data_IF_308090093252
#
_entry.id   IF_308090093252
#
_cell.length_a   1.000
_cell.length_b   1.000
_cell.length_c   1.000
_cell.angle_alpha   90.00
_cell.angle_beta   90.00
_cell.angle_gamma   90.00
#
_symmetry.space_group_name_H-M   'P 1'
#
loop_
_entity.id
_entity.type
_entity.pdbx_description
1 polymer ?
#
# COMPACT_ATOMS: atom_id res chain seq x y z
N UNK A 1 13.88 9.62 -4.34
CA UNK A 1 13.98 8.28 -3.62
C UNK A 1 13.06 8.63 -2.50
N UNK A 2 12.25 7.62 -2.07
CA UNK A 2 11.33 7.93 -0.67
C UNK A 2 12.37 7.86 0.59
N UNK A 3 12.44 8.66 1.47
CA UNK A 3 12.69 7.74 2.72
C UNK A 3 12.59 6.55 2.98
N UNK A 4 13.39 5.99 3.59
CA UNK A 4 13.25 3.71 4.09
C UNK A 4 12.09 4.43 5.12
N UNK A 5 11.74 5.18 6.00
CA UNK A 5 10.61 5.03 6.66
C UNK A 5 9.55 5.10 5.92
N UNK A 6 9.35 6.06 4.98
CA UNK A 6 8.07 6.45 4.29
C UNK A 6 8.18 5.11 4.34
N UNK A 7 8.98 4.27 3.29
CA UNK A 7 8.67 3.39 2.44
C UNK A 7 8.44 1.56 3.44
N UNK A 8 8.69 1.36 5.00
CA UNK A 8 8.17 0.75 5.40
C UNK A 8 6.97 0.86 6.30
N UNK A 9 6.48 2.05 5.81
CA UNK A 9 5.17 2.74 6.75
C UNK A 9 4.68 2.30 5.93
N UNK A 10 4.52 2.84 4.37
CA UNK A 10 3.48 2.28 3.67
C UNK A 10 3.31 0.53 3.21
N UNK A 11 4.48 -0.33 3.02
CA UNK A 11 4.06 -1.41 3.39
C UNK A 11 3.57 -2.44 4.55
N UNK A 12 3.98 -1.35 5.32
CA UNK A 12 3.39 -2.40 6.39
C UNK A 12 1.51 -1.45 6.51
N UNK A 13 1.34 -0.90 6.24
CA UNK A 13 -0.30 -0.38 5.54
C UNK A 13 -0.68 -1.12 4.27
N UNK A 14 -0.33 -1.22 3.87
CA UNK A 14 -0.71 -1.99 2.44
C UNK A 14 -0.56 -3.70 2.79
N UNK A 15 0.54 -4.17 3.38
CA UNK A 15 0.65 -5.32 4.02
C UNK A 15 -0.41 -5.75 5.00
N UNK A 16 -1.39 -4.90 6.11
CA UNK A 16 -2.11 -4.84 6.60
C UNK A 16 -4.03 -5.05 6.27
N UNK A 17 -3.77 -3.98 5.03
CA UNK A 17 -5.16 -4.48 3.85
C UNK A 17 -5.14 -5.69 3.43
N UNK A 18 -4.18 -5.84 2.91
CA UNK A 18 -4.04 -7.30 1.74
C UNK A 18 -4.01 -8.32 2.74
N UNK A 19 -3.53 -8.31 4.06
CA UNK A 19 -4.18 -9.47 5.31
C UNK A 19 -5.28 -9.25 5.48
N UNK A 20 -6.13 -8.33 5.65
CA UNK A 20 -7.62 -8.20 5.94
C UNK A 20 -8.45 -8.65 4.46
N UNK A 21 -8.16 -8.20 3.56
CA UNK A 21 -8.61 -8.43 2.23
C UNK A 21 -8.50 -10.06 1.96
N UNK A 22 -7.50 -10.88 2.68
CA UNK A 22 -7.40 -11.92 2.05
C UNK A 22 -7.97 -13.07 3.66
N UNK A 23 -8.06 -12.21 4.52
CA UNK A 23 -8.84 -12.57 5.60
C UNK A 23 -10.29 -12.39 5.67
N UNK A 24 -10.77 -12.20 4.43
CA UNK A 24 -12.61 -11.68 4.69
C UNK A 24 -13.53 -12.90 5.01
N UNK A 25 -13.12 -13.69 5.71
CA UNK A 25 -14.70 -14.47 6.63
C UNK A 25 -14.41 -14.87 8.05
N UNK A 26 -14.54 -13.77 8.77
CA UNK A 26 -14.79 -14.63 10.16
C UNK A 26 -15.43 -13.34 11.28
N UNK A 27 -16.47 -13.26 11.13
CA UNK A 27 -16.96 -12.09 11.26
C UNK A 27 -17.02 -11.34 12.72
N UNK A 28 -16.39 -12.26 13.42
CA UNK A 28 -16.62 -11.75 15.04
C UNK A 28 -15.25 -10.83 15.57
N UNK A 29 -13.95 -10.88 14.40
CA UNK A 29 -13.21 -9.95 14.82
C UNK A 29 -12.60 -8.54 14.00
N UNK A 30 -13.95 -8.11 13.05
CA UNK A 30 -13.39 -6.85 12.74
C UNK A 30 -13.54 -5.63 13.31
N UNK A 31 -13.27 -5.34 14.41
CA UNK A 31 -13.35 -4.30 15.61
C UNK A 31 -11.34 -4.55 15.98
N UNK A 32 -10.93 -5.92 15.97
CA UNK A 32 -9.73 -5.89 16.72
C UNK A 32 -8.61 -5.61 15.19
N UNK A 33 -9.13 -5.85 13.88
CA UNK A 33 -8.46 -6.14 12.66
C UNK A 33 -8.30 -5.04 11.49
N UNK A 34 -8.94 -3.66 12.46
CA UNK A 34 -8.41 -2.76 11.64
C UNK A 34 -7.28 -2.58 10.73
N UNK A 35 -7.16 -2.13 9.41
CA UNK A 35 -5.94 -2.41 8.92
C UNK A 35 -5.25 -0.21 9.39
N UNK A 36 -3.27 -0.66 9.91
CA UNK A 36 -2.79 0.89 10.43
C UNK A 36 -3.38 1.76 9.47
N UNK A 37 -3.56 2.60 10.52
CA UNK A 37 -3.80 4.02 10.23
C UNK A 37 -2.70 4.66 9.71
N UNK A 38 -2.73 5.73 8.48
CA UNK A 38 -1.86 6.98 8.33
C UNK A 38 -1.25 7.23 9.48
N UNK A 39 -2.16 7.65 10.30
CA UNK A 39 -1.57 8.42 11.66
C UNK A 39 -0.95 7.28 12.65
N UNK A 40 -1.26 5.98 12.79
CA UNK A 40 -0.97 5.14 13.54
C UNK A 40 0.60 4.66 12.69
N UNK A 41 0.94 4.54 11.55
CA UNK A 41 2.04 4.32 10.84
C UNK A 41 3.41 5.59 11.18
N UNK A 42 2.20 6.81 11.10
CA UNK A 42 3.15 8.11 10.82
C UNK A 42 4.17 7.40 12.74
N UNK A 43 3.22 7.58 14.13
CA UNK A 43 3.92 7.31 14.83
C UNK A 43 4.56 5.90 15.33
N UNK A 44 4.46 4.47 14.33
CA UNK A 44 4.89 3.66 14.63
C UNK A 44 6.42 3.63 13.87
N UNK A 45 6.82 4.38 13.06
CA UNK A 45 7.75 4.51 12.19
C UNK A 45 8.59 5.97 11.88
N UNK A 46 9.35 6.52 13.44
CA UNK A 46 9.77 7.96 13.28
C UNK A 46 10.60 8.30 11.89
N UNK A 47 10.36 8.99 12.03
CA UNK A 47 11.08 9.65 10.26
C UNK A 47 10.29 9.64 9.26
N UNK A 48 8.99 9.33 9.13
CA UNK A 48 7.93 9.04 8.29
C UNK A 48 6.65 10.20 8.21
N UNK A 49 6.25 10.56 6.83
CA UNK A 49 5.39 11.96 6.99
C UNK A 49 4.43 10.82 6.58
N UNK A 50 2.97 11.61 6.67
CA UNK A 50 1.81 11.28 6.20
C UNK A 50 1.38 11.08 5.07
N UNK A 51 1.56 12.10 4.75
CA UNK A 51 1.13 12.62 3.32
C UNK A 51 2.28 11.60 2.29
N UNK A 52 3.71 11.44 2.48
CA UNK A 52 4.35 10.52 1.86
C UNK A 52 3.38 9.22 1.75
N UNK A 53 3.62 8.84 3.19
CA UNK A 53 3.10 7.43 2.83
C UNK A 53 1.56 7.00 2.05
N UNK A 54 1.22 8.19 2.48
CA UNK A 54 -0.42 8.08 1.73
C UNK A 54 -0.13 7.87 0.15
N UNK A 55 0.92 8.43 -0.46
CA UNK A 55 1.54 8.40 -1.64
C UNK A 55 1.75 6.95 -2.25
N UNK A 56 2.73 6.59 -1.32
CA UNK A 56 3.28 5.63 -1.57
C UNK A 56 2.09 4.36 -1.24
N UNK A 57 1.59 4.48 -0.31
CA UNK A 57 0.24 3.52 -0.23
C UNK A 57 -0.29 3.81 -1.44
N UNK A 58 -0.81 4.36 -2.15
CA UNK A 58 -1.69 4.70 -3.59
C UNK A 58 -1.07 3.54 -4.69
N UNK A 59 0.26 3.73 -4.70
CA UNK A 59 1.13 3.57 -5.20
C UNK A 59 1.26 1.92 -5.60
N UNK A 60 1.68 1.51 -4.10
CA UNK A 60 1.62 0.32 -3.86
C UNK A 60 0.35 -0.22 -4.20
N UNK A 61 -0.59 0.05 -3.67
CA UNK A 61 -2.14 -0.85 -3.79
C UNK A 61 -2.38 -0.79 -5.33
N UNK A 62 -2.17 0.54 -6.23
CA UNK A 62 -2.04 0.62 -7.32
C UNK A 62 -1.43 -0.91 -8.44
N UNK A 63 -0.43 -1.00 -7.97
CA UNK A 63 0.73 -1.82 -8.75
C UNK A 63 0.66 -3.45 -8.12
N UNK A 64 -0.40 -3.82 -6.83
CA UNK A 64 -1.00 -4.62 -5.91
C UNK A 64 0.42 -4.94 -5.45
N UNK A 65 1.31 -4.50 -5.46
CA UNK A 65 3.08 -4.63 -4.81
C UNK A 65 3.24 -4.65 -3.60
N UNK A 66 4.15 -4.97 -2.92
CA UNK A 66 4.39 -4.91 -1.14
C UNK A 66 6.10 -3.96 -1.85
N UNK A 67 6.85 -4.11 -2.62
CA UNK A 67 8.23 -3.97 -3.09
C UNK A 67 7.47 -2.46 -4.13
N UNK A 68 8.71 -1.43 -3.12
CA UNK A 68 8.62 -0.18 -3.42
C UNK A 68 9.73 -0.20 -5.21
N UNK A 69 10.59 -1.29 -5.31
CA UNK A 69 11.31 -1.02 -6.55
C UNK A 69 9.72 -1.11 -7.72
N UNK A 70 8.61 -1.28 -7.49
CA UNK A 70 7.64 -2.04 -8.49
C UNK A 70 6.81 -0.80 -8.92
N UNK A 71 7.30 0.37 -7.70
CA UNK A 71 6.57 1.61 -8.05
C UNK A 71 7.00 2.12 -8.64
N UNK A 72 6.01 2.78 -9.98
CA UNK A 72 6.47 3.44 -11.77
C UNK A 72 7.18 5.12 -10.03
N UNK A 73 8.37 5.03 -10.77
CA UNK A 73 9.34 5.93 -10.58
C UNK A 73 8.30 7.67 -10.74
N UNK A 74 8.02 8.59 -10.13
CA UNK A 74 7.62 9.57 -10.55
C UNK A 74 8.64 10.82 -11.18
N UNK A 75 10.02 10.08 -11.73
CA UNK A 75 10.56 10.56 -12.56
C UNK A 75 9.99 11.46 -13.93
N UNK A 76 9.29 12.01 -13.97
CA UNK A 76 8.89 13.40 -14.75
C UNK A 76 7.71 12.44 -16.26
N UNK A 77 7.45 11.19 -16.43
CA UNK A 77 7.03 10.58 -17.02
C UNK A 77 5.34 10.12 -17.04
N UNK A 78 4.65 10.49 -17.93
CA UNK A 78 2.98 10.25 -17.69
C UNK A 78 2.91 9.53 -17.05
N UNK A 79 1.10 8.87 -16.40
CA UNK A 79 0.54 8.14 -15.71
C UNK A 79 0.24 6.71 -16.78
N UNK A 80 1.00 5.73 -16.82
CA UNK A 80 0.89 4.86 -17.45
C UNK A 80 -0.28 4.02 -17.00
N UNK A 81 -1.57 4.18 -17.79
CA UNK A 81 -2.63 3.55 -18.23
C UNK A 81 -2.44 2.03 -17.25
N UNK A 82 -2.66 1.73 -16.82
CA UNK A 82 -2.57 0.42 -16.25
C UNK A 82 -4.28 -0.50 -17.12
N UNK A 83 -4.15 -0.45 -18.56
CA UNK A 83 -5.31 -1.37 -18.87
C UNK A 83 -5.34 -2.88 -18.57
N UNK A 84 -6.26 -3.16 -17.98
CA UNK A 84 -7.16 -4.06 -17.32
C UNK A 84 -6.73 -5.33 -19.10
N UNK A 85 -6.19 -6.46 -18.95
CA UNK A 85 -6.01 -7.72 -19.44
C UNK A 85 -6.13 -8.45 -18.41
N UNK A 86 -7.89 -9.27 -18.37
CA UNK A 86 -8.52 -9.73 -18.63
C UNK A 86 -7.85 -10.64 -20.46
N UNK A 87 -7.44 -11.74 -19.60
CA UNK A 87 -7.46 -12.75 -20.33
C UNK A 87 -8.12 -14.18 -19.50
N UNK A 88 -9.77 -13.98 -19.82
CA UNK A 88 -10.46 -14.98 -19.69
C UNK A 88 -9.82 -16.32 -20.41
N UNK A 89 -9.71 -17.70 -20.46
CA UNK A 89 -10.25 -18.52 -21.51
C UNK A 89 -9.29 -19.11 -22.51
N UNK A 90 -8.46 -19.64 -22.85
CA UNK A 90 -8.86 -21.38 -23.42
C UNK A 90 -7.89 -22.00 -23.10
#
# INVERSE_FOLDING_TARGET
>A
MHSSANLRAAQAIVSARQRLLRGRIRDAAREATQPLTLRQAEERFPGSKRATIARIVKKLEAANSLNPEDLPDDRGGRPRLLTRAAVRSD
#
